data_IF_012449145485
#
_entry.id   IF_012449145485
#
_cell.length_a   1.000
_cell.length_b   1.000
_cell.length_c   1.000
_cell.angle_alpha   90.00
_cell.angle_beta   90.00
_cell.angle_gamma   90.00
#
_symmetry.space_group_name_H-M   'P 1'
#
loop_
_entity.id
_entity.type
_entity.pdbx_description
1 polymer ?
#
# COMPACT_ATOMS: atom_id res chain seq x y z
N UNK A 1 0.90 -30.97 7.69
CA UNK A 1 0.43 -30.05 6.39
C UNK A 1 0.24 -28.41 7.25
N UNK A 2 -0.68 -28.68 8.42
CA UNK A 2 -1.55 -27.37 8.89
C UNK A 2 -0.09 -27.03 9.91
N UNK A 3 0.95 -27.75 10.39
CA UNK A 3 1.76 -27.37 11.49
C UNK A 3 2.49 -26.40 11.34
N UNK A 4 3.00 -26.74 9.99
CA UNK A 4 4.41 -25.39 9.61
C UNK A 4 4.17 -24.22 9.04
N UNK A 5 2.33 -23.85 8.94
CA UNK A 5 2.11 -22.62 8.23
C UNK A 5 2.34 -21.82 9.44
N UNK A 6 1.38 -22.17 10.97
CA UNK A 6 1.39 -21.38 12.17
C UNK A 6 2.72 -20.85 12.56
N UNK A 7 3.73 -21.82 12.34
CA UNK A 7 5.18 -21.28 12.84
C UNK A 7 5.35 -20.44 12.32
N UNK A 8 5.28 -20.10 11.24
CA UNK A 8 5.69 -18.78 10.63
C UNK A 8 5.20 -17.80 11.17
N UNK A 9 3.98 -17.68 10.85
CA UNK A 9 2.93 -16.81 11.82
C UNK A 9 3.63 -16.20 13.16
N UNK A 10 3.69 -17.40 13.69
CA UNK A 10 4.17 -16.69 15.45
C UNK A 10 5.75 -16.36 15.25
N UNK A 11 6.75 -17.28 14.59
CA UNK A 11 8.17 -16.57 14.38
C UNK A 11 7.68 -15.19 14.19
N UNK A 12 6.80 -14.43 13.49
CA UNK A 12 7.31 -12.65 12.87
C UNK A 12 6.01 -12.35 13.70
N UNK A 13 6.07 -13.04 14.57
CA UNK A 13 5.29 -12.38 15.72
C UNK A 13 3.56 -11.98 15.73
N UNK A 14 2.98 -12.10 14.40
CA UNK A 14 1.52 -12.12 14.33
C UNK A 14 0.86 -13.06 15.09
N UNK A 15 -0.31 -12.68 15.76
CA UNK A 15 -1.24 -13.26 16.76
C UNK A 15 -2.67 -12.83 16.82
N UNK A 16 -3.03 -13.58 15.29
CA UNK A 16 -4.51 -13.37 14.77
C UNK A 16 -5.45 -14.55 15.07
N UNK A 17 -5.01 -15.67 16.20
CA UNK A 17 -6.02 -16.62 16.11
C UNK A 17 -6.40 -17.56 15.60
N UNK A 18 -7.28 -18.52 15.68
CA UNK A 18 -7.28 -19.82 15.01
C UNK A 18 -8.33 -19.15 13.29
N UNK A 19 -8.56 -17.83 13.32
CA UNK A 19 -9.63 -17.72 11.74
C UNK A 19 -8.36 -17.97 10.42
N UNK A 20 -7.18 -17.37 10.61
CA UNK A 20 -6.17 -17.15 9.85
C UNK A 20 -5.26 -18.37 9.74
N UNK A 21 -5.16 -18.92 8.52
CA UNK A 21 -4.42 -20.04 8.65
C UNK A 21 -3.47 -20.07 7.47
N UNK A 22 -2.33 -21.05 7.01
CA UNK A 22 -1.63 -21.19 5.80
C UNK A 22 -0.86 -20.16 5.43
N UNK A 23 -0.19 -19.41 6.75
CA UNK A 23 0.27 -18.26 6.49
C UNK A 23 1.93 -18.31 5.36
N UNK A 24 1.81 -17.82 4.78
CA UNK A 24 2.98 -17.51 3.49
C UNK A 24 3.26 -15.92 3.52
N UNK A 25 4.91 -15.89 3.51
CA UNK A 25 6.11 -14.31 3.36
C UNK A 25 5.44 -14.09 1.99
N UNK A 26 4.92 -12.99 1.62
CA UNK A 26 4.55 -12.18 0.51
C UNK A 26 5.56 -11.07 0.08
N UNK A 27 5.99 -10.49 1.42
CA UNK A 27 7.63 -9.55 1.19
C UNK A 27 7.50 -8.70 2.19
N UNK A 28 8.75 -7.71 2.30
CA UNK A 28 8.88 -6.41 3.27
C UNK A 28 8.40 -5.66 2.72
N UNK A 29 7.06 -4.78 3.35
CA UNK A 29 6.48 -3.44 3.42
C UNK A 29 7.28 -3.06 3.90
N UNK A 30 6.97 -1.51 4.18
CA UNK A 30 7.64 -0.03 4.97
C UNK A 30 7.14 -0.01 6.75
N UNK A 31 6.48 -1.38 7.06
CA UNK A 31 5.90 -1.45 8.21
C UNK A 31 6.72 -2.78 8.82
N UNK A 32 7.15 -3.82 7.86
CA UNK A 32 7.57 -4.99 7.91
C UNK A 32 7.03 -5.99 6.72
N UNK A 33 7.09 -7.45 7.58
CA UNK A 33 7.06 -8.34 6.54
C UNK A 33 5.18 -8.33 6.35
N UNK A 34 4.45 -8.53 5.38
CA UNK A 34 3.58 -9.13 4.85
C UNK A 34 3.67 -10.49 4.63
N UNK A 35 2.20 -10.57 4.83
CA UNK A 35 2.04 -12.48 4.70
C UNK A 35 0.55 -12.24 4.18
N UNK A 36 0.78 -13.72 3.74
CA UNK A 36 -0.69 -14.24 2.81
C UNK A 36 -1.45 -15.23 3.73
N UNK A 37 -2.56 -15.22 4.14
CA UNK A 37 -3.33 -16.42 4.61
C UNK A 37 -4.59 -16.35 3.96
N UNK A 38 -5.16 -18.09 4.20
CA UNK A 38 -6.28 -18.62 3.95
C UNK A 38 -7.09 -17.81 5.22
N UNK A 39 -8.27 -16.82 4.92
CA UNK A 39 -9.47 -16.57 6.08
C UNK A 39 -10.60 -17.75 5.95
N UNK A 40 -10.42 -18.74 7.20
CA UNK A 40 -11.63 -19.78 6.55
C UNK A 40 -13.26 -18.88 7.42
N UNK A 41 -13.28 -18.26 8.03
CA UNK A 41 -14.27 -17.96 7.80
C UNK A 41 -15.19 -17.55 6.48
N UNK A 42 -13.96 -16.33 5.68
CA UNK A 42 -14.63 -16.30 4.57
C UNK A 42 -14.33 -17.02 3.48
N UNK A 43 -13.73 -17.85 3.25
CA UNK A 43 -12.89 -18.94 2.73
C UNK A 43 -12.54 -18.01 1.33
N UNK A 44 -11.49 -17.32 1.60
CA UNK A 44 -10.55 -16.81 0.70
C UNK A 44 -9.06 -16.12 0.82
N UNK A 45 -8.37 -16.27 -0.13
CA UNK A 45 -6.98 -15.90 0.07
C UNK A 45 -6.55 -14.07 0.55
N UNK A 46 -6.43 -14.12 1.68
CA UNK A 46 -6.27 -12.49 2.23
C UNK A 46 -4.34 -11.87 1.79
N UNK A 47 -4.30 -10.97 2.06
CA UNK A 47 -3.02 -10.31 2.17
C UNK A 47 -3.14 -9.46 4.15
N UNK A 48 -2.38 -9.93 4.69
CA UNK A 48 -2.18 -9.32 5.85
C UNK A 48 -0.75 -8.42 6.12
N UNK A 49 -0.44 -7.40 6.50
CA UNK A 49 0.36 -6.71 7.21
C UNK A 49 0.02 -5.62 8.51
N UNK A 50 0.76 -6.14 9.09
CA UNK A 50 1.26 -6.18 10.77
C UNK A 50 2.02 -4.56 11.07
N UNK A 51 0.79 -3.93 12.01
CA UNK A 51 1.11 -2.28 12.22
C UNK A 51 1.82 -2.22 13.51
N UNK A 52 2.80 -1.53 13.88
CA UNK A 52 3.35 -1.56 15.26
C UNK A 52 2.57 -0.18 15.58
N UNK A 53 2.22 -0.04 16.67
CA UNK A 53 1.73 1.05 17.85
C UNK A 53 2.74 1.57 18.27
N UNK A 54 4.04 1.40 18.64
CA UNK A 54 5.13 1.81 19.65
C UNK A 54 4.83 2.88 20.39
N UNK A 55 4.63 4.31 19.87
CA UNK A 55 5.32 5.19 20.15
C UNK A 55 3.65 6.36 19.08
N UNK A 56 3.83 7.44 19.66
CA UNK A 56 2.95 8.93 19.50
C UNK A 56 2.96 8.72 18.21
N UNK A 57 3.84 8.85 17.90
CA UNK A 57 4.08 9.23 15.62
C UNK A 57 3.65 8.20 15.10
N UNK A 58 4.20 6.82 15.47
CA UNK A 58 3.50 5.22 14.97
C UNK A 58 2.25 5.62 14.68
N UNK A 59 1.53 5.62 15.84
CA UNK A 59 0.40 5.96 16.25
C UNK A 59 -0.87 6.58 15.44
N UNK A 60 -0.38 7.38 15.66
CA UNK A 60 -1.04 8.85 14.63
C UNK A 60 -1.11 8.76 12.74
N UNK A 61 0.48 7.99 12.79
CA UNK A 61 0.52 7.87 11.33
C UNK A 61 -0.78 6.37 10.81
N UNK A 62 -0.72 5.02 11.74
CA UNK A 62 -1.39 4.54 11.72
C UNK A 62 -3.19 4.33 11.65
N UNK A 63 -3.34 4.78 12.84
CA UNK A 63 -4.85 5.51 12.83
C UNK A 63 -5.15 6.50 11.69
N UNK A 64 -4.38 7.37 10.96
CA UNK A 64 -4.39 7.62 10.07
C UNK A 64 -4.63 7.09 8.26
N UNK A 65 -3.74 6.19 8.28
CA UNK A 65 -3.71 5.04 7.52
C UNK A 65 -5.02 3.97 7.50
N UNK A 66 -4.86 3.78 8.58
CA UNK A 66 -6.49 3.02 9.06
C UNK A 66 -7.75 3.72 8.78
N UNK A 67 -7.94 5.40 8.72
CA UNK A 67 -9.26 5.69 8.84
C UNK A 67 -9.07 5.96 7.44
N UNK A 68 -7.91 6.67 6.57
CA UNK A 68 -8.33 6.68 5.14
C UNK A 68 -8.60 5.24 4.44
N UNK A 69 -7.92 4.09 4.71
CA UNK A 69 -8.45 2.82 3.97
C UNK A 69 -9.67 2.25 4.01
N UNK A 70 -10.17 2.38 5.36
CA UNK A 70 -11.82 1.91 5.82
C UNK A 70 -12.68 2.73 5.04
N UNK A 71 -12.27 4.00 4.28
CA UNK A 71 -13.22 4.66 3.38
C UNK A 71 -13.36 4.53 1.83
N UNK A 72 -12.13 3.89 1.35
CA UNK A 72 -12.23 3.49 -0.06
C UNK A 72 -12.67 2.24 -0.20
N UNK A 73 -13.27 2.93 -1.43
CA UNK A 73 -14.08 1.45 -2.35
C UNK A 73 -14.39 1.72 -3.44
N UNK A 74 -13.51 1.11 -4.22
CA UNK A 74 -13.22 1.40 -5.65
C UNK A 74 -12.52 -0.02 -6.31
N UNK A 75 -12.74 -0.75 -7.58
CA UNK A 75 -12.04 -1.34 -8.58
C UNK A 75 -10.89 -1.05 -8.69
N UNK A 76 -9.77 -0.08 -8.66
CA UNK A 76 -8.65 0.19 -8.72
C UNK A 76 -7.54 0.62 -7.54
N UNK A 77 -8.59 0.32 -6.51
CA UNK A 77 -7.83 0.07 -4.93
C UNK A 77 -8.08 -0.73 -4.55
N UNK A 78 -6.51 -0.92 -3.82
CA UNK A 78 -7.12 -2.88 -3.27
C UNK A 78 -8.18 -2.61 -1.78
N UNK A 79 -8.75 -3.57 -1.88
CA UNK A 79 -9.95 -3.46 -0.92
C UNK A 79 -9.27 -3.88 0.27
N UNK A 80 -9.88 -3.09 1.69
CA UNK A 80 -8.77 -3.71 2.90
C UNK A 80 -10.72 -3.93 3.46
N UNK A 81 -10.81 -5.48 4.17
CA UNK A 81 -11.32 -6.05 4.64
C UNK A 81 -12.02 -5.51 6.14
N UNK A 82 -10.76 -5.44 6.90
CA UNK A 82 -10.70 -5.63 8.20
C UNK A 82 -9.64 -4.99 8.83
N UNK A 83 -9.54 -4.83 10.04
CA UNK A 83 -8.52 -3.98 10.87
C UNK A 83 -8.30 -4.74 12.14
N UNK A 84 -7.80 -5.91 12.57
CA UNK A 84 -7.92 -6.36 13.12
C UNK A 84 -7.00 -6.25 14.89
N UNK A 85 -6.94 -6.26 15.83
CA UNK A 85 -6.08 -6.54 17.22
C UNK A 85 -5.33 -7.86 17.09
N UNK A 86 -4.78 -8.05 17.85
CA UNK A 86 -4.24 -9.30 18.87
C UNK A 86 -5.10 -9.83 19.07
N UNK A 87 -4.88 -11.50 18.85
CA UNK A 87 -5.69 -12.66 18.71
C UNK A 87 -7.21 -12.13 17.99
N UNK A 88 -6.74 -11.42 16.46
CA UNK A 88 -8.36 -11.22 15.70
C UNK A 88 -9.31 -10.39 16.09
N UNK A 89 -8.84 -9.77 17.55
CA UNK A 89 -10.12 -9.21 18.23
C UNK A 89 -10.32 -8.06 16.93
N UNK A 90 -11.75 -7.31 17.08
CA UNK A 90 -12.01 -6.18 16.08
C UNK A 90 -12.19 -5.41 17.18
N UNK A 91 -11.07 -4.33 16.13
CA UNK A 91 -10.76 -2.93 16.92
C UNK A 91 -11.56 -2.45 17.57
N UNK A 92 -13.24 -2.29 16.97
CA UNK A 92 -14.34 -1.72 17.63
C UNK A 92 -13.88 0.52 18.01
N UNK A 93 -13.00 0.77 17.32
CA UNK A 93 -12.54 2.43 17.82
C UNK A 93 -11.79 2.45 19.07
N UNK A 94 -10.86 1.43 19.63
CA UNK A 94 -10.20 1.25 20.57
C UNK A 94 -8.71 0.80 20.14
N UNK A 95 -8.20 2.13 19.20
CA UNK A 95 -7.12 1.28 18.83
C UNK A 95 -6.15 1.55 19.90
N UNK A 96 -6.11 2.82 20.44
CA UNK A 96 -5.00 3.18 21.63
C UNK A 96 -4.54 1.73 22.84
N UNK A 97 -6.08 0.50 22.86
CA UNK A 97 -5.55 -0.24 23.92
C UNK A 97 -4.48 -1.23 23.75
N UNK A 98 -4.19 -1.05 22.36
CA UNK A 98 -3.22 -2.27 21.45
C UNK A 98 -1.92 -1.72 21.14
N UNK A 99 -1.07 -2.43 21.03
CA UNK A 99 0.33 -1.84 20.84
C UNK A 99 0.55 -2.35 19.21
N UNK A 100 -0.38 -3.52 18.65
CA UNK A 100 -0.34 -3.97 17.52
C UNK A 100 -1.45 -3.56 16.59
N UNK A 101 -1.80 -3.61 15.33
CA UNK A 101 -2.95 -3.94 14.72
C UNK A 101 -2.69 -4.45 13.16
N UNK A 102 -3.50 -5.32 13.19
CA UNK A 102 -3.50 -6.11 11.46
C UNK A 102 -4.33 -5.76 10.67
N UNK A 103 -3.63 -5.20 9.40
CA UNK A 103 -4.71 -4.48 7.93
C UNK A 103 -5.11 -5.92 7.47
N UNK A 104 -5.94 -6.50 7.21
CA UNK A 104 -6.18 -7.83 6.48
C UNK A 104 -7.16 -6.72 4.88
N UNK A 105 -6.72 -7.49 3.91
CA UNK A 105 -6.97 -6.32 2.75
C UNK A 105 -6.28 -7.79 1.73
N UNK A 106 -7.85 -7.27 0.30
CA UNK A 106 -7.48 -8.03 -0.68
C UNK A 106 -6.09 -8.65 -1.20
N UNK A 107 -5.77 -10.07 -1.61
CA UNK A 107 -4.91 -10.61 -2.17
C UNK A 107 -4.44 -10.38 -3.31
N UNK A 108 -3.35 -10.19 -4.07
CA UNK A 108 -3.25 -9.42 -5.12
C UNK A 108 -2.00 -10.48 -5.48
N UNK A 109 -1.94 -10.65 -6.91
CA UNK A 109 -0.86 -11.68 -7.58
C UNK A 109 0.61 -11.46 -7.19
N UNK A 110 0.63 -10.17 -7.91
CA UNK A 110 1.97 -9.65 -8.22
C UNK A 110 1.67 -7.85 -8.04
N UNK A 111 3.14 -7.36 -7.96
CA UNK A 111 3.34 -5.72 -8.12
C UNK A 111 3.86 -5.52 -9.42
N UNK A 112 3.56 -4.32 -9.76
CA UNK A 112 4.17 -3.87 -11.37
C UNK A 112 5.96 -4.11 -10.81
N UNK A 113 6.24 -3.72 -9.84
CA UNK A 113 7.82 -3.93 -10.03
C UNK A 113 8.13 -4.95 -10.66
N UNK A 114 8.23 -6.17 -10.22
CA UNK A 114 8.21 -7.15 -10.17
C UNK A 114 7.77 -7.94 -11.04
N UNK A 115 6.61 -7.51 -12.02
CA UNK A 115 6.09 -7.80 -13.42
C UNK A 115 7.14 -6.97 -14.39
N UNK A 116 7.89 -5.82 -13.89
CA UNK A 116 8.40 -5.36 -14.86
C UNK A 116 10.20 -5.49 -15.19
N UNK A 117 10.50 -6.48 -14.32
CA UNK A 117 11.72 -7.32 -13.97
C UNK A 117 11.99 -8.19 -14.65
N UNK A 118 10.56 -8.67 -15.29
CA UNK A 118 10.66 -9.82 -16.59
C UNK A 118 10.59 -8.85 -17.55
N UNK A 119 10.60 -7.74 -17.96
CA UNK A 119 10.69 -6.88 -18.90
C UNK A 119 9.81 -5.69 -18.79
N UNK A 120 9.61 -5.07 -20.56
CA UNK A 120 8.84 -4.12 -20.64
C UNK A 120 7.44 -4.87 -21.26
N UNK A 121 6.41 -3.93 -20.92
CA UNK A 121 5.16 -4.37 -20.96
C UNK A 121 4.39 -3.59 -22.84
N UNK A 122 4.01 -4.69 -22.92
CA UNK A 122 3.33 -4.34 -24.54
C UNK A 122 2.70 -2.68 -23.98
N UNK A 123 2.61 -2.11 -25.17
CA UNK A 123 2.11 -0.59 -25.51
C UNK A 123 0.14 -0.95 -24.79
N UNK A 124 -0.37 -1.81 -25.10
CA UNK A 124 -2.05 -2.27 -25.20
C UNK A 124 -2.37 -2.48 -23.41
N UNK A 125 -1.01 -3.33 -23.32
CA UNK A 125 -1.08 -3.12 -21.52
C UNK A 125 -0.86 -1.97 -20.98
N UNK A 126 0.17 -1.60 -20.79
CA UNK A 126 0.65 -0.19 -20.64
C UNK A 126 0.04 0.42 -20.19
N UNK A 127 -1.10 1.19 -21.92
CA UNK A 127 -2.33 1.76 -21.79
C UNK A 127 -3.43 1.37 -21.00
N UNK A 128 -4.04 0.46 -20.94
CA UNK A 128 -4.44 -0.34 -19.98
C UNK A 128 -4.51 -0.45 -18.46
N UNK A 129 -3.54 -0.42 -18.01
CA UNK A 129 -2.97 -0.01 -16.59
C UNK A 129 -2.79 1.29 -16.39
N UNK A 130 -2.52 1.71 -17.16
CA UNK A 130 -2.29 3.37 -16.92
C UNK A 130 -3.64 3.97 -16.96
N UNK A 131 -4.90 3.74 -17.58
CA UNK A 131 -6.20 3.58 -17.63
C UNK A 131 -6.84 3.65 -16.17
N UNK A 132 -6.52 2.25 -15.84
CA UNK A 132 -6.88 1.93 -14.26
C UNK A 132 -6.40 2.65 -13.36
N UNK A 133 -5.25 2.68 -13.34
CA UNK A 133 -4.20 3.94 -12.19
C UNK A 133 -4.59 5.17 -12.13
N UNK A 134 -5.35 5.84 -13.50
CA UNK A 134 -5.83 7.27 -13.41
C UNK A 134 -7.22 7.26 -12.87
N UNK A 135 -8.14 5.81 -13.31
CA UNK A 135 -9.12 5.96 -12.86
C UNK A 135 -9.32 5.45 -11.39
N UNK A 136 -8.20 5.01 -10.27
CA UNK A 136 -8.15 5.20 -9.18
C UNK A 136 -7.19 6.26 -8.79
N UNK A 137 -6.84 7.24 -9.05
CA UNK A 137 -6.29 8.68 -8.62
C UNK A 137 -7.38 9.33 -8.89
N UNK A 138 -8.37 9.39 -10.07
CA UNK A 138 -9.71 10.06 -9.90
C UNK A 138 -10.43 9.95 -8.51
N UNK A 139 -10.52 9.03 -8.39
CA UNK A 139 -11.34 8.15 -7.26
C UNK A 139 -10.67 9.05 -6.01
N UNK A 140 -9.66 8.59 -5.25
CA UNK A 140 -8.86 9.06 -3.65
C UNK A 140 -8.39 10.75 -4.20
N UNK A 141 -8.43 11.25 -5.29
CA UNK A 141 -8.30 12.85 -5.52
C UNK A 141 -9.61 13.10 -5.12
N UNK A 142 -10.96 12.86 -5.33
CA UNK A 142 -12.01 13.09 -5.29
C UNK A 142 -12.26 13.05 -3.72
N UNK A 143 -12.13 12.02 -3.18
CA UNK A 143 -12.32 11.88 -1.82
C UNK A 143 -10.81 13.48 -1.05
N UNK A 144 -10.18 14.25 -2.11
CA UNK A 144 -9.29 14.73 -1.41
C UNK A 144 -7.93 14.02 -0.57
N UNK A 145 -7.73 12.80 -1.16
CA UNK A 145 -6.82 11.97 -0.05
C UNK A 145 -5.83 11.78 -1.45
N UNK A 146 -4.15 12.42 -1.26
CA UNK A 146 -2.98 12.14 -1.91
C UNK A 146 -2.09 10.64 -1.51
N UNK A 147 -1.74 10.18 -2.44
CA UNK A 147 -1.26 9.12 -2.04
C UNK A 147 0.05 9.01 -1.80
N UNK A 148 1.35 10.11 -2.31
CA UNK A 148 2.31 10.89 -1.86
C UNK A 148 3.32 9.41 -2.14
N UNK A 149 3.22 8.08 -2.08
CA UNK A 149 4.10 7.21 -2.29
C UNK A 149 3.69 5.91 -3.62
N UNK A 150 3.16 6.75 -4.75
CA UNK A 150 3.53 5.93 -6.00
C UNK A 150 4.21 5.55 -6.26
N UNK A 151 4.52 4.47 -6.88
CA UNK A 151 5.69 3.65 -7.42
C UNK A 151 5.56 2.00 -7.84
N UNK A 152 6.02 1.38 -8.56
CA UNK A 152 5.37 0.19 -9.32
C UNK A 152 5.20 -0.55 -8.13
N UNK A 153 6.22 -1.02 -6.81
CA UNK A 153 5.78 -1.80 -5.84
C UNK A 153 4.66 -1.52 -5.08
N UNK A 154 3.66 -0.66 -4.97
CA UNK A 154 2.73 -0.22 -4.60
C UNK A 154 1.74 0.03 -5.61
N UNK A 155 1.87 -0.88 -6.80
CA UNK A 155 0.56 -0.64 -8.03
C UNK A 155 0.63 -2.75 -7.69
N UNK A 156 -0.72 -2.67 -7.56
CA UNK A 156 -0.71 -4.59 -7.39
C UNK A 156 -1.48 -4.94 -9.08
N UNK A 157 -1.04 -5.60 -9.29
CA UNK A 157 -2.03 -6.53 -10.52
C UNK A 157 -2.43 -7.87 -10.28
N UNK A 158 -3.45 -8.29 -10.80
CA UNK A 158 -3.74 -9.53 -11.03
C UNK A 158 -3.79 -9.70 -12.93
N UNK A 159 -3.39 -10.62 -13.10
CA UNK A 159 -2.09 -10.81 -14.50
C UNK A 159 -3.48 -11.54 -15.09
N UNK A 160 -3.79 -12.45 -14.50
CA UNK A 160 -5.12 -13.40 -15.21
C UNK A 160 -6.26 -12.58 -16.03
N UNK A 161 -6.76 -11.64 -15.31
CA UNK A 161 -8.18 -10.91 -15.27
C UNK A 161 -7.27 -8.82 -15.88
N UNK A 162 -6.22 -9.34 -15.93
CA UNK A 162 -5.21 -7.50 -16.31
C UNK A 162 -5.93 -6.74 -15.75
N UNK A 163 -5.98 -7.05 -14.48
CA UNK A 163 -6.64 -5.63 -12.84
C UNK A 163 -5.66 -5.24 -12.75
N UNK A 164 -5.44 -3.97 -12.12
CA UNK A 164 -4.76 -2.93 -11.48
C UNK A 164 -5.39 -2.37 -10.28
N UNK A 165 -4.57 -2.29 -9.01
CA UNK A 165 -4.77 -1.95 -7.73
C UNK A 165 -4.32 -0.97 -7.51
N UNK A 166 -4.19 0.21 -6.95
CA UNK A 166 -3.51 0.84 -6.06
C UNK A 166 -3.74 0.40 -4.16
N UNK A 167 -2.22 0.20 -4.12
CA UNK A 167 -2.17 -0.01 -2.80
C UNK A 167 -1.23 0.65 -1.53
N UNK A 168 -0.96 0.12 -0.13
CA UNK A 168 -0.11 0.89 0.54
C UNK A 168 -0.43 2.15 0.53
N UNK A 169 -1.32 2.64 1.44
CA UNK A 169 -1.36 4.18 1.85
C UNK A 169 -0.72 4.84 3.18
N UNK A 170 -0.05 3.75 3.68
CA UNK A 170 0.48 4.65 5.07
C UNK A 170 1.23 6.02 4.91
N UNK A 171 1.56 6.88 3.50
CA UNK A 171 1.93 7.73 3.79
C UNK A 171 0.90 9.10 2.84
N UNK A 172 -0.25 8.25 2.51
CA UNK A 172 -1.09 9.25 1.98
C UNK A 172 -1.80 10.03 3.47
N UNK A 173 -2.09 11.50 2.30
CA UNK A 173 -2.71 12.20 3.12
C UNK A 173 -4.22 12.90 3.00
N UNK A 174 -4.73 13.49 3.86
CA UNK A 174 -6.50 13.87 3.60
C UNK A 174 -5.75 15.36 2.78
N UNK A 175 -5.68 16.17 1.65
CA UNK A 175 -5.46 17.86 1.64
C UNK A 175 -6.24 18.45 2.37
N UNK A 176 -5.66 19.57 3.06
CA UNK A 176 -6.31 20.30 3.83
C UNK A 176 -5.84 21.68 3.12
N UNK A 177 -6.57 22.43 2.79
CA UNK A 177 -6.56 24.06 2.24
C UNK A 177 -5.81 24.79 3.29
N UNK A 178 -6.43 24.55 4.28
CA UNK A 178 -6.06 25.44 5.17
C UNK A 178 -4.62 24.71 6.61
N UNK A 179 -4.18 23.46 6.08
CA UNK A 179 -3.51 22.97 7.00
C UNK A 179 -1.85 22.80 6.45
N UNK A 180 -1.45 23.69 6.32
CA UNK A 180 0.45 23.28 5.80
C UNK A 180 0.62 21.69 6.58
N UNK A 181 0.73 20.87 5.98
CA UNK A 181 1.54 19.29 6.34
C UNK A 181 3.09 19.73 6.75
N UNK A 182 3.21 20.56 7.86
CA UNK A 182 4.31 20.30 8.49
C UNK A 182 5.24 18.91 9.13
N UNK A 183 5.35 17.97 7.89
CA UNK A 183 5.86 16.96 8.31
C UNK A 183 7.12 16.83 7.15
N UNK A 184 8.00 16.96 7.65
CA UNK A 184 9.39 16.87 7.08
C UNK A 184 9.24 14.28 6.66
N UNK A 185 9.31 14.08 5.88
CA UNK A 185 9.04 12.80 5.41
C UNK A 185 10.81 12.71 6.11
N UNK A 186 11.27 11.75 6.72
CA UNK A 186 12.43 11.01 6.71
C UNK A 186 13.43 11.05 5.72
N UNK A 187 14.29 12.04 5.71
CA UNK A 187 14.60 12.64 4.10
C UNK A 187 15.63 11.64 3.68
N UNK A 188 15.57 10.31 4.52
CA UNK A 188 16.85 9.46 4.25
C UNK A 188 16.57 8.22 3.44
N UNK A 189 15.17 7.71 3.83
CA UNK A 189 14.95 6.36 3.98
C UNK A 189 13.70 5.85 2.27
N UNK A 190 13.07 6.80 1.90
CA UNK A 190 12.15 6.86 0.37
C UNK A 190 12.33 7.39 -0.62
N UNK A 191 12.28 6.08 -1.61
CA UNK A 191 12.82 5.82 -2.79
C UNK A 191 12.74 7.51 -3.61
N UNK A 192 13.08 8.03 -4.20
CA UNK A 192 13.11 9.12 -4.30
C UNK A 192 12.60 9.57 -6.27
N UNK A 193 12.73 8.65 -6.69
CA UNK A 193 12.70 8.20 -8.15
C UNK A 193 11.18 8.70 -9.08
N UNK A 194 10.47 8.65 -8.19
CA UNK A 194 9.01 8.77 -8.50
C UNK A 194 8.54 10.13 -7.74
N UNK A 195 9.63 11.01 -7.29
CA UNK A 195 9.10 12.65 -6.51
C UNK A 195 8.82 13.23 -8.03
N UNK A 196 7.92 14.21 -8.02
CA UNK A 196 8.07 15.33 -9.02
C UNK A 196 9.28 16.71 -8.39
N UNK A 197 9.69 17.22 -8.96
CA UNK A 197 10.73 18.12 -8.67
C UNK A 197 10.22 19.15 -7.94
N UNK A 198 8.83 19.53 -7.97
CA UNK A 198 8.22 20.65 -6.50
C UNK A 198 8.45 19.85 -5.49
N UNK A 199 8.02 18.62 -5.08
CA UNK A 199 8.21 18.07 -3.96
C UNK A 199 9.49 17.63 -3.67
N UNK A 200 10.70 17.52 -4.17
CA UNK A 200 11.62 17.62 -4.09
C UNK A 200 12.33 19.20 -3.44
N UNK A 201 11.95 20.40 -4.11
CA UNK A 201 12.49 21.46 -3.94
C UNK A 201 11.71 22.30 -2.63
N UNK A 202 9.95 21.94 -2.31
CA UNK A 202 9.00 22.33 -1.11
C UNK A 202 8.45 21.12 -0.78
N UNK A 203 9.37 20.41 0.19
CA UNK A 203 8.90 18.84 0.68
C UNK A 203 7.41 19.39 1.52
N UNK A 204 6.88 20.54 1.50
CA UNK A 204 5.81 20.93 2.15
C UNK A 204 4.04 21.22 1.51
N UNK A 205 4.12 21.37 0.15
CA UNK A 205 3.46 21.79 -0.83
C UNK A 205 2.94 20.95 -1.35
N UNK A 206 2.09 19.54 -0.84
CA UNK A 206 1.68 18.77 -2.17
C UNK A 206 0.46 19.16 -2.35
N UNK A 207 0.45 18.27 -3.48
CA UNK A 207 -0.88 19.27 -4.21
C UNK A 207 -1.33 17.41 -4.89
N UNK A 208 -2.42 17.50 -5.49
CA UNK A 208 -2.82 16.21 -6.99
C UNK A 208 -1.83 16.06 -7.96
N UNK A 209 -1.03 16.99 -8.10
CA UNK A 209 -0.31 16.84 -9.15
C UNK A 209 0.95 16.20 -8.90
N UNK A 210 1.74 16.02 -7.98
CA UNK A 210 2.26 15.37 -7.59
C UNK A 210 2.31 13.66 -7.76
N UNK A 211 1.38 13.20 -7.30
CA UNK A 211 0.92 12.05 -7.82
C UNK A 211 0.88 11.52 -9.38
N UNK A 212 0.10 12.88 -10.06
CA UNK A 212 0.02 12.50 -11.29
C UNK A 212 1.77 12.33 -11.85
N UNK A 213 2.54 13.49 -11.51
CA UNK A 213 4.20 13.32 -11.59
C UNK A 213 4.40 11.61 -12.09
N UNK A 214 4.30 10.86 -10.57
CA UNK A 214 4.61 9.42 -10.16
C UNK A 214 4.14 8.82 -11.63
N UNK A 215 2.29 8.62 -11.54
CA UNK A 215 2.13 7.56 -12.48
C UNK A 215 2.56 8.18 -13.75
N UNK A 216 3.03 9.46 -14.31
CA UNK A 216 3.82 9.88 -15.65
C UNK A 216 5.14 9.01 -15.52
N UNK A 217 5.88 9.06 -14.66
CA UNK A 217 7.78 8.05 -13.89
C UNK A 217 6.81 6.81 -14.41
N UNK A 218 5.81 5.97 -13.82
CA UNK A 218 5.48 4.66 -13.89
C UNK A 218 4.63 4.21 -15.15
N UNK A 219 4.27 5.24 -16.24
CA UNK A 219 3.95 4.59 -17.58
C UNK A 219 5.07 4.45 -18.13
N UNK A 220 6.27 6.26 -18.14
CA UNK A 220 7.72 5.70 -18.91
C UNK A 220 7.98 4.63 -18.45
N UNK A 221 7.86 3.90 -17.24
CA UNK A 221 8.68 2.43 -16.54
C UNK A 221 8.00 1.41 -17.51
N UNK A 222 6.48 1.25 -17.63
CA UNK A 222 6.29 0.34 -18.30
C UNK A 222 6.25 0.13 -19.60
N UNK A 223 7.01 1.17 -20.11
CA UNK A 223 7.32 1.52 -21.72
C UNK A 223 8.78 0.80 -21.87
N UNK A 224 9.56 1.31 -21.05
CA UNK A 224 10.74 1.33 -21.48
C UNK A 224 11.25 0.20 -20.24
N UNK A 225 10.90 -0.57 -19.52
CA UNK A 225 11.06 -1.60 -18.54
C UNK A 225 12.56 -0.45 -17.46
N UNK A 226 12.77 0.62 -17.56
CA UNK A 226 13.75 1.58 -16.92
C UNK A 226 12.87 2.60 -16.32
N UNK A 227 13.35 2.80 -15.00
CA UNK A 227 13.29 4.20 -14.24
C UNK A 227 13.47 5.34 -15.20
N UNK A 228 12.27 6.16 -15.44
CA UNK A 228 12.60 7.32 -16.00
C UNK A 228 13.72 8.32 -15.57
N UNK A 229 13.62 8.18 -13.99
CA UNK A 229 14.76 9.63 -13.34
C UNK A 229 15.21 8.57 -12.37
N UNK A 230 16.32 7.45 -13.10
CA UNK A 230 16.92 6.81 -11.67
C UNK A 230 18.42 8.02 -11.49
N UNK A 231 17.73 8.84 -10.51
CA UNK A 231 19.59 9.86 -9.56
C UNK A 231 19.83 9.39 -8.98
N UNK A 232 20.97 9.27 -8.95
CA UNK A 232 21.89 8.64 -7.93
C UNK A 232 21.91 9.53 -6.31
N UNK A 233 21.40 8.94 -5.65
CA UNK A 233 21.97 9.34 -4.80
C UNK A 233 22.94 10.06 -4.18
#
# INVERSE_FOLDING_TARGET
>A
MAEKGDCIASVYGYDLGGRFVDFQPLGFGVNGLVLSAVDSRACRKVAVKKIALSDARSMKHALREIKIIRRLDHDNIVKVYEVLGPKGTDLQGELFKFSVAYIVQEYMETDLARLLEQGTLAEEHAKLFMYQLLRGLKYIHSANVLHRDLKPANIFISTEDLVLKIGDFGLARIVDQHYSHKGYLSEGLVTKWYRSPRLLLSPNNYTKAIDMWAAGCILAEMLTGRMLFAGTL
#
